data_IF_379449354291
#
_entry.id   IF_379449354291
#
_cell.length_a   1.000
_cell.length_b   1.000
_cell.length_c   1.000
_cell.angle_alpha   90.00
_cell.angle_beta   90.00
_cell.angle_gamma   90.00
#
_symmetry.space_group_name_H-M   'P 1'
#
loop_
_entity.id
_entity.type
_entity.pdbx_description
1 polymer ?
#
# COMPACT_ATOMS: atom_id res chain seq x y z
N UNK A 1 -10.00 15.60 -2.16
CA UNK A 1 -10.22 14.35 -1.51
C UNK A 1 -11.31 13.69 -2.32
N UNK A 2 -11.34 12.45 -3.06
CA UNK A 2 -12.45 12.46 -3.81
C UNK A 2 -13.15 10.94 -3.04
N UNK A 3 -12.40 10.41 -2.41
CA UNK A 3 -12.73 9.49 -1.62
C UNK A 3 -11.36 8.73 -0.83
N UNK A 4 -11.50 8.21 0.53
CA UNK A 4 -11.05 7.60 1.90
C UNK A 4 -11.27 6.26 2.19
N UNK A 5 -10.68 5.41 1.79
CA UNK A 5 -11.19 3.85 2.20
C UNK A 5 -9.84 3.50 3.40
N UNK A 6 -10.56 3.11 4.58
CA UNK A 6 -9.53 2.78 5.53
C UNK A 6 -9.29 1.27 5.59
N UNK A 7 -8.24 0.62 5.71
CA UNK A 7 -8.00 -0.83 5.96
C UNK A 7 -7.91 -1.56 4.79
N UNK A 8 -7.55 -0.55 3.74
CA UNK A 8 -7.35 -1.10 1.99
C UNK A 8 -6.68 -1.81 1.99
N UNK A 9 -7.08 -3.56 1.67
CA UNK A 9 -6.00 -4.38 1.71
C UNK A 9 -5.58 -4.91 0.03
N UNK A 10 -4.07 -4.50 0.31
CA UNK A 10 -3.06 -5.19 -1.01
C UNK A 10 -3.04 -6.84 -0.88
N UNK A 11 -3.42 -7.24 -1.90
CA UNK A 11 -2.56 -8.52 -2.48
C UNK A 11 -1.43 -8.47 -3.14
N UNK A 12 -0.06 -9.02 -2.37
CA UNK A 12 1.15 -8.63 -2.81
C UNK A 12 1.21 -10.31 -3.64
N UNK A 13 1.31 -9.97 -5.11
CA UNK A 13 1.81 -11.51 -6.10
C UNK A 13 2.93 -11.42 -6.42
N UNK A 14 3.67 -12.41 -6.85
CA UNK A 14 4.99 -12.63 -7.91
C UNK A 14 4.74 -13.68 -8.61
N UNK A 15 4.46 -13.25 -10.03
CA UNK A 15 4.70 -14.03 -11.16
C UNK A 15 3.40 -14.91 -10.93
N UNK A 16 2.41 -14.15 -10.26
CA UNK A 16 0.92 -14.53 -10.15
C UNK A 16 0.51 -15.26 -8.88
N UNK A 17 1.76 -15.48 -8.28
CA UNK A 17 1.11 -16.46 -7.12
C UNK A 17 1.11 -15.39 -5.88
N UNK A 18 0.02 -15.38 -5.19
CA UNK A 18 -0.19 -14.81 -4.40
C UNK A 18 1.12 -15.35 -3.02
N UNK A 19 1.85 -13.94 -2.56
CA UNK A 19 2.62 -13.87 -1.38
C UNK A 19 2.11 -14.02 0.35
N UNK A 20 1.20 -12.68 0.28
CA UNK A 20 0.54 -12.34 1.26
C UNK A 20 -0.79 -11.01 1.28
N UNK A 21 -1.36 -10.89 2.12
CA UNK A 21 -2.25 -9.44 2.13
C UNK A 21 -1.02 -8.68 2.90
N UNK A 22 -1.29 -7.66 2.69
CA UNK A 22 -0.78 -6.18 3.04
C UNK A 22 -1.88 -5.09 3.49
N UNK A 23 -2.03 -4.98 4.57
CA UNK A 23 -3.44 -4.09 5.10
C UNK A 23 -3.12 -2.79 5.48
N UNK A 24 -3.18 -1.55 4.56
CA UNK A 24 -2.97 -0.15 4.33
C UNK A 24 -3.77 0.35 5.14
N UNK A 25 -3.53 1.44 6.35
CA UNK A 25 -4.00 1.99 7.35
C UNK A 25 -5.29 2.68 6.13
N UNK A 26 -4.88 3.60 4.92
CA UNK A 26 -5.93 4.19 4.13
C UNK A 26 -5.22 4.22 2.94
N UNK A 27 -6.26 4.33 1.98
CA UNK A 27 -6.34 4.25 0.79
C UNK A 27 -7.30 5.88 0.12
N UNK A 28 -6.09 6.64 -0.59
CA UNK A 28 -6.69 7.95 -0.61
C UNK A 28 -6.50 8.58 -1.79
N UNK A 29 -7.75 8.79 -2.80
CA UNK A 29 -8.78 8.92 -4.14
C UNK A 29 -8.45 10.26 -3.87
N UNK A 30 -7.83 11.11 -4.92
CA UNK A 30 -7.80 12.50 -5.36
C UNK A 30 -8.92 12.99 -6.40
N UNK A 31 -9.24 14.07 -6.82
CA UNK A 31 -9.95 14.11 -7.67
C UNK A 31 -9.42 14.22 -9.55
N UNK A 32 -8.32 14.13 -9.37
CA UNK A 32 -7.54 13.75 -10.52
C UNK A 32 -7.21 12.64 -10.39
N UNK A 33 -7.66 11.75 -10.23
CA UNK A 33 -7.72 10.10 -10.11
C UNK A 33 -6.94 9.68 -9.56
N UNK A 34 -5.40 10.30 -8.99
CA UNK A 34 -4.47 10.32 -8.22
C UNK A 34 -4.90 9.20 -6.78
N UNK A 35 -3.92 8.55 -6.43
CA UNK A 35 -4.06 7.54 -5.72
C UNK A 35 -3.20 7.74 -4.57
N UNK A 36 -3.06 7.56 -3.55
CA UNK A 36 -1.99 7.91 -2.03
C UNK A 36 -2.41 6.48 -1.29
N UNK A 37 -1.45 5.68 -0.88
CA UNK A 37 -1.63 4.62 -0.12
C UNK A 37 -0.93 5.20 1.41
N UNK A 38 -1.36 5.20 2.28
CA UNK A 38 -0.77 5.54 3.59
C UNK A 38 -0.79 4.74 4.94
N UNK A 39 0.44 4.31 5.59
CA UNK A 39 0.55 3.56 6.29
C UNK A 39 1.30 4.65 7.53
N UNK A 40 0.09 3.99 8.89
CA UNK A 40 0.88 5.12 9.86
C UNK A 40 1.79 3.84 10.76
N UNK A 41 2.53 3.87 11.34
CA UNK A 41 3.57 3.16 12.03
C UNK A 41 4.33 3.47 13.12
N UNK A 42 3.88 3.22 14.06
CA UNK A 42 4.78 3.53 15.58
C UNK A 42 6.05 2.82 16.09
N UNK A 43 6.04 1.24 15.50
CA UNK A 43 7.31 0.85 15.74
C UNK A 43 7.47 -0.35 14.01
N UNK A 44 8.47 -0.63 14.03
CA UNK A 44 8.70 -1.43 12.66
C UNK A 44 9.20 -2.38 13.11
N UNK A 45 8.51 -3.63 12.39
CA UNK A 45 8.83 -5.04 13.04
C UNK A 45 9.70 -5.25 11.67
N UNK A 46 10.26 -6.33 11.80
CA UNK A 46 10.93 -7.40 10.23
C UNK A 46 9.81 -7.66 9.56
N UNK A 47 8.62 -8.22 10.12
CA UNK A 47 7.80 -8.64 9.03
C UNK A 47 7.20 -6.93 8.59
N UNK A 48 6.96 -6.65 8.81
CA UNK A 48 6.27 -5.06 8.61
C UNK A 48 7.51 -4.32 7.32
N UNK A 49 9.04 -4.27 7.54
CA UNK A 49 9.86 -3.95 7.04
C UNK A 49 9.89 -4.73 5.36
N UNK A 50 9.45 -5.88 5.60
CA UNK A 50 9.65 -6.62 3.87
C UNK A 50 8.49 -6.70 3.56
N UNK A 51 6.94 -6.77 3.96
CA UNK A 51 6.05 -6.43 3.17
C UNK A 51 5.71 -4.61 2.47
N UNK A 52 6.44 -3.69 3.75
CA UNK A 52 6.90 -2.34 3.36
C UNK A 52 8.02 -2.27 1.61
N UNK A 53 8.93 -3.44 1.83
CA UNK A 53 9.28 -2.84 0.56
C UNK A 53 9.04 -3.95 -0.78
N UNK A 54 8.22 -5.52 -0.37
CA UNK A 54 7.55 -5.68 -1.33
C UNK A 54 6.70 -4.99 -2.24
N UNK A 55 5.64 -3.41 -1.11
CA UNK A 55 5.13 -3.47 -1.77
C UNK A 55 5.34 -2.58 -2.39
N UNK A 56 6.73 -1.31 -2.19
CA UNK A 56 7.26 -0.61 -2.84
C UNK A 56 8.07 -1.16 -3.98
N UNK A 57 8.38 -2.57 -3.90
CA UNK A 57 9.15 -2.94 -5.67
C UNK A 57 7.76 -3.28 -6.84
N UNK A 58 6.96 -3.63 -6.17
CA UNK A 58 5.69 -4.15 -6.90
C UNK A 58 4.47 -3.49 -6.71
N UNK A 59 5.02 -1.76 -6.46
CA UNK A 59 3.73 -1.42 -6.66
C UNK A 59 3.05 -0.44 -7.77
N UNK A 60 3.72 -0.62 -9.09
CA UNK A 60 3.43 -0.26 -10.74
C UNK A 60 2.38 -1.40 -10.86
N UNK A 61 2.69 -2.64 -10.36
CA UNK A 61 1.83 -3.73 -10.57
C UNK A 61 0.14 -3.62 -9.88
N UNK A 62 0.59 -3.21 -8.64
CA UNK A 62 -0.32 -3.52 -8.05
C UNK A 62 -1.07 -2.71 -7.70
N UNK A 63 -0.81 -1.11 -7.90
CA UNK A 63 -1.22 -0.06 -7.65
C UNK A 63 -1.02 0.94 -8.84
N UNK A 64 -0.92 0.58 -10.30
CA UNK A 64 -0.63 2.10 -10.80
C UNK A 64 -1.40 3.15 -10.38
N UNK A 65 0.02 4.25 -10.64
CA UNK A 65 -0.66 5.47 -10.53
C UNK A 65 -0.76 5.89 -8.69
N UNK A 66 -0.40 5.16 -7.72
CA UNK A 66 -0.37 5.14 -6.81
C UNK A 66 1.10 5.84 -5.68
N UNK A 67 1.16 6.55 -5.13
CA UNK A 67 2.18 7.00 -4.12
C UNK A 67 1.87 6.09 -3.28
N UNK A 68 3.46 5.91 -2.27
CA UNK A 68 3.06 5.35 -0.91
C UNK A 68 3.88 6.47 -0.22
N UNK A 69 3.03 6.36 1.32
CA UNK A 69 3.28 7.24 2.44
C UNK A 69 3.40 6.69 3.93
N UNK A 70 4.70 6.86 4.22
CA UNK A 70 4.87 6.21 5.59
C UNK A 70 4.61 7.74 6.59
N UNK A 71 3.98 7.42 7.66
CA UNK A 71 3.77 8.35 8.76
C UNK A 71 3.81 7.64 10.05
N UNK A 72 5.21 8.35 10.48
CA UNK A 72 5.66 7.39 11.85
C UNK A 72 5.03 8.44 13.03
#
# INVERSE_FOLDING_TARGET
IKEIIPQYKLEIKVNGIKICNYYMDFKVIYPDDSVELIEVKGMRTATFNLKWKLTNALLEEIEPNAKLTLVL
#
